data_IF_798949849574
#
_entry.id   IF_798949849574
#
_cell.length_a   1.000
_cell.length_b   1.000
_cell.length_c   1.000
_cell.angle_alpha   90.00
_cell.angle_beta   90.00
_cell.angle_gamma   90.00
#
_symmetry.space_group_name_H-M   'P 1'
#
loop_
_entity.id
_entity.type
_entity.pdbx_description
1 polymer ?
#
# COMPACT_ATOMS: atom_id res chain seq x y z
N UNK A 1 -11.01 -5.52 27.96
CA UNK A 1 -9.64 -5.46 27.27
C UNK A 1 -9.96 -4.84 25.81
N UNK A 2 -9.53 -3.14 26.08
CA UNK A 2 -9.67 -2.58 24.78
C UNK A 2 -8.75 -3.20 23.92
N UNK A 3 -8.92 -3.77 22.76
CA UNK A 3 -8.30 -4.21 21.35
C UNK A 3 -7.21 -3.35 20.78
N UNK A 4 -6.14 -2.84 21.39
CA UNK A 4 -5.59 -2.09 20.64
C UNK A 4 -5.67 -1.96 18.68
N UNK A 5 -6.71 -1.43 18.53
CA UNK A 5 -6.26 -1.55 16.93
C UNK A 5 -5.01 -0.51 16.46
N UNK A 6 -4.01 -1.72 16.96
CA UNK A 6 -2.87 -1.17 15.85
C UNK A 6 -2.92 -0.03 14.79
N UNK A 7 -3.11 0.70 14.56
CA UNK A 7 -3.02 2.27 13.72
C UNK A 7 -1.88 1.62 12.79
N UNK A 8 -2.50 0.67 12.11
CA UNK A 8 -1.49 0.22 10.94
C UNK A 8 -1.63 1.89 9.98
N UNK A 9 -0.06 2.58 10.07
CA UNK A 9 -0.48 3.52 8.79
C UNK A 9 -0.26 3.05 7.65
N UNK A 10 -1.65 3.16 7.02
CA UNK A 10 -2.20 2.49 5.90
C UNK A 10 -2.13 4.13 4.89
N UNK A 11 -1.58 3.65 3.56
CA UNK A 11 -1.35 5.23 2.53
C UNK A 11 -1.61 4.78 1.88
N UNK A 12 -2.49 5.32 1.27
CA UNK A 12 -3.47 5.85 -0.11
C UNK A 12 -3.33 6.31 -1.36
N UNK A 13 -3.11 5.68 -2.27
CA UNK A 13 -2.56 6.44 -3.77
C UNK A 13 -3.82 5.86 -4.85
N UNK A 14 -4.14 7.00 -5.72
CA UNK A 14 -5.19 6.76 -6.91
C UNK A 14 -4.30 5.99 -7.78
N UNK A 15 -4.59 5.41 -8.49
CA UNK A 15 -3.93 4.83 -9.76
C UNK A 15 -4.58 5.63 -10.68
N UNK A 16 -3.21 6.41 -11.60
CA UNK A 16 -3.12 6.78 -12.80
C UNK A 16 -4.40 6.21 -13.82
N UNK A 17 -4.01 4.86 -14.01
CA UNK A 17 -4.32 4.29 -14.97
C UNK A 17 -5.74 4.13 -15.50
N UNK A 18 -6.05 2.91 -13.78
CA UNK A 18 -7.41 2.36 -14.13
C UNK A 18 -8.67 3.75 -12.85
N UNK A 19 -7.87 4.89 -12.34
CA UNK A 19 -8.61 5.34 -11.45
C UNK A 19 -9.00 4.83 -10.23
N UNK A 20 -8.77 4.12 -9.78
CA UNK A 20 -9.05 3.19 -8.46
C UNK A 20 -8.39 4.05 -7.23
N UNK A 21 -8.88 3.88 -5.84
CA UNK A 21 -8.29 3.97 -4.86
C UNK A 21 -7.68 3.11 -4.16
N UNK A 22 -6.12 2.95 -4.41
CA UNK A 22 -5.46 1.44 -3.34
C UNK A 22 -4.85 2.06 -2.52
N UNK A 23 -5.16 1.18 -1.38
CA UNK A 23 -4.14 1.44 0.10
C UNK A 23 -3.24 0.57 0.19
N UNK A 24 -1.93 0.44 0.79
CA UNK A 24 -0.94 -0.47 1.10
C UNK A 24 -0.58 0.23 2.36
N UNK A 25 0.15 -0.73 3.02
CA UNK A 25 1.17 -0.68 4.34
C UNK A 25 2.10 0.06 4.06
N UNK A 26 2.63 0.87 4.79
CA UNK A 26 4.00 1.37 4.87
C UNK A 26 4.22 1.16 6.42
N UNK A 27 5.01 0.16 6.64
CA UNK A 27 5.50 -0.61 7.99
C UNK A 27 6.90 -0.54 7.08
N UNK A 28 7.29 0.02 8.53
CA UNK A 28 8.93 -0.23 8.83
C UNK A 28 9.05 -0.44 10.18
N UNK A 29 9.33 -2.26 10.49
CA UNK A 29 9.43 -2.28 11.63
C UNK A 29 10.84 -2.56 12.22
N UNK A 30 11.71 -3.03 11.52
CA UNK A 30 13.40 -3.04 11.68
C UNK A 30 14.19 -2.35 11.26
N UNK A 31 14.94 -1.62 11.62
CA UNK A 31 16.01 -0.59 10.89
C UNK A 31 17.19 -1.67 10.59
N UNK A 32 17.41 -1.46 9.28
CA UNK A 32 18.60 -1.82 8.44
C UNK A 32 18.30 -3.44 7.49
N UNK A 33 16.74 -3.86 7.55
CA UNK A 33 16.04 -4.54 6.59
C UNK A 33 15.31 -3.58 5.69
N UNK A 34 15.43 -2.57 5.43
CA UNK A 34 15.02 -1.83 4.30
C UNK A 34 15.52 -2.36 3.17
N UNK A 35 14.56 -2.69 2.20
CA UNK A 35 14.76 -2.45 -0.01
C UNK A 35 13.59 -1.81 -0.53
N UNK A 36 14.04 -1.19 -1.08
CA UNK A 36 12.88 -0.76 -2.17
C UNK A 36 11.80 -1.79 -3.35
N UNK A 37 10.55 -2.01 -2.40
CA UNK A 37 10.03 -2.43 -2.56
C UNK A 37 8.62 -1.48 -3.66
N UNK A 38 8.30 -2.06 -4.76
CA UNK A 38 7.36 -1.61 -5.78
C UNK A 38 6.00 -1.66 -5.57
N UNK A 39 5.34 -0.81 -5.18
CA UNK A 39 3.62 -1.04 -5.01
C UNK A 39 2.96 -0.77 -6.44
N UNK A 40 2.28 -1.79 -6.66
CA UNK A 40 1.61 -2.31 -8.14
C UNK A 40 0.15 -2.11 -7.95
N UNK A 41 -0.90 -1.56 -8.60
CA UNK A 41 -2.10 -1.45 -8.67
C UNK A 41 -3.08 -3.06 -9.19
N UNK A 42 -3.24 -3.62 -7.78
CA UNK A 42 -4.05 -5.01 -7.97
C UNK A 42 -5.28 -5.17 -9.03
N UNK A 43 -5.46 -4.23 -9.87
CA UNK A 43 -6.63 -3.96 -10.95
C UNK A 43 -5.38 -3.99 -12.19
N UNK A 44 -4.84 -3.04 -12.36
CA UNK A 44 -3.92 -2.89 -13.83
C UNK A 44 -2.24 -3.39 -13.83
N UNK A 45 -2.22 -3.61 -12.66
CA UNK A 45 -0.64 -3.72 -12.43
C UNK A 45 0.11 -2.82 -12.58
N UNK A 46 -0.38 -1.73 -12.83
CA UNK A 46 0.44 -0.40 -12.78
C UNK A 46 1.62 -0.22 -12.16
N UNK A 47 2.91 0.53 -12.19
CA UNK A 47 3.46 0.82 -10.91
C UNK A 47 2.94 2.17 -10.57
N UNK A 48 2.72 2.27 -9.22
CA UNK A 48 2.03 3.23 -8.41
C UNK A 48 2.85 4.12 -7.81
N UNK A 49 3.54 3.68 -7.34
CA UNK A 49 4.69 3.94 -6.12
C UNK A 49 5.56 3.38 -6.02
N UNK A 50 7.13 3.40 -5.50
CA UNK A 50 8.15 2.80 -5.11
C UNK A 50 8.35 3.13 -3.22
N UNK A 51 7.99 2.26 -2.42
CA UNK A 51 8.42 2.15 -1.00
C UNK A 51 9.90 2.02 -0.29
N UNK A 52 10.09 2.27 0.42
CA UNK A 52 11.23 1.99 1.02
C UNK A 52 10.66 1.04 2.71
N UNK A 53 10.57 -0.24 2.51
CA UNK A 53 10.15 -0.82 3.60
C UNK A 53 11.15 -1.95 3.84
N UNK A 54 10.54 -2.47 5.29
CA UNK A 54 10.78 -4.44 5.71
C UNK A 54 10.20 -5.17 5.61
N UNK A 55 9.16 -4.54 4.59
CA UNK A 55 8.14 -5.53 4.73
C UNK A 55 7.15 -5.55 3.72
N UNK A 56 6.75 -6.23 3.03
CA UNK A 56 5.86 -6.52 1.66
C UNK A 56 4.73 -5.05 1.87
N UNK A 57 4.75 -4.48 1.22
CA UNK A 57 3.44 -3.62 0.68
C UNK A 57 2.18 -4.55 0.54
N UNK A 58 1.17 -4.71 1.00
CA UNK A 58 0.10 -5.08 0.94
C UNK A 58 -1.19 -4.84 0.34
N UNK A 59 -1.02 -4.41 -1.38
CA UNK A 59 -2.09 -3.33 -1.86
C UNK A 59 -3.01 -3.60 -1.99
N UNK A 60 -4.23 -3.24 -1.82
CA UNK A 60 -5.79 -3.60 -1.71
C UNK A 60 -6.92 -2.46 -2.30
N UNK A 61 -7.55 -2.72 -3.35
CA UNK A 61 -8.59 -1.53 -3.77
C UNK A 61 -9.41 -1.05 -2.55
N UNK A 62 -9.33 -0.04 -1.89
CA UNK A 62 -10.43 0.42 -1.43
C UNK A 62 -11.34 1.49 -1.78
N UNK A 63 -11.50 1.80 -3.11
CA UNK A 63 -11.93 2.78 -3.93
C UNK A 63 -12.14 1.96 -5.11
N UNK A 64 -12.48 1.25 -5.77
CA UNK A 64 -13.10 0.84 -7.26
C UNK A 64 -13.71 1.65 -8.16
N UNK A 65 -13.46 2.79 -8.56
CA UNK A 65 -13.88 3.50 -9.79
C UNK A 65 -14.44 2.65 -11.24
N UNK A 66 -16.01 2.09 -10.85
CA UNK A 66 -16.60 1.32 -11.61
C UNK A 66 -17.10 2.34 -12.82
N UNK A 67 -16.03 2.25 -13.97
CA UNK A 67 -16.81 2.79 -15.12
C UNK A 67 -17.12 2.07 -15.88
#
# INVERSE_FOLDING_TARGET
>A
MKSKKEMKLMKKIKCPNCGCIVEYEDKSVWEGNRDFEDVNCPKCNELLTRIFTDGFPNPHIVESNQK
#
